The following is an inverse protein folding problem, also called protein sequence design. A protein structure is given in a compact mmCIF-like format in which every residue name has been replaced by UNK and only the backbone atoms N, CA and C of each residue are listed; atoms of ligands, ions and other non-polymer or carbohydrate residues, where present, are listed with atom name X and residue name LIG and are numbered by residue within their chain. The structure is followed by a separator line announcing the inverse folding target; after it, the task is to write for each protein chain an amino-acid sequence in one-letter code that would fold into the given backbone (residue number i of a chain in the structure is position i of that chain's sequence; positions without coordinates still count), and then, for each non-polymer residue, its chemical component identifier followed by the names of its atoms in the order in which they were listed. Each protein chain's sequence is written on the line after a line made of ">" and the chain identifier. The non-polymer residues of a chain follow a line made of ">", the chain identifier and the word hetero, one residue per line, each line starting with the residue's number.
data_IF_490533785566
#
_entry.id   IF_490533785566
#
_cell.length_a   1.000
_cell.length_b   1.000
_cell.length_c   1.000
_cell.angle_alpha   90.00
_cell.angle_beta   90.00
_cell.angle_gamma   90.00
#
_symmetry.space_group_name_H-M   'P 1'
#
loop_
_entity.id
_entity.type
_entity.pdbx_description
1 polymer ?
#
# COMPACT_ATOMS: atom_id res chain seq x y z
N UNK A 1 -16.39 6.76 -23.17
CA UNK A 1 -16.32 6.07 -21.98
C UNK A 1 -14.65 5.03 -22.34
N UNK A 2 -13.38 5.34 -21.30
CA UNK A 2 -12.92 4.35 -21.56
C UNK A 2 -13.03 3.11 -20.92
N UNK A 3 -12.74 1.78 -21.33
CA UNK A 3 -12.57 0.51 -20.65
C UNK A 3 -11.44 0.27 -20.02
N UNK A 4 -11.52 -0.26 -18.89
CA UNK A 4 -10.18 -0.56 -18.63
C UNK A 4 -9.91 -2.16 -18.40
N UNK A 5 -8.87 -2.86 -18.87
CA UNK A 5 -8.76 -4.19 -19.04
C UNK A 5 -8.09 -4.76 -17.93
N UNK A 6 -8.58 -5.54 -17.53
CA UNK A 6 -7.66 -5.50 -15.86
C UNK A 6 -6.96 -7.49 -16.12
N UNK A 7 -5.46 -7.12 -15.98
CA UNK A 7 -5.17 -9.01 -16.13
C UNK A 7 -4.29 -8.93 -15.02
N UNK A 8 -4.82 -10.21 -14.37
CA UNK A 8 -3.65 -11.12 -13.21
C UNK A 8 -2.65 -11.61 -13.24
N UNK A 9 -2.09 -10.92 -12.48
CA UNK A 9 -0.18 -10.99 -12.83
C UNK A 9 -0.27 -10.98 -11.71
N UNK A 10 1.13 -11.91 -11.62
CA UNK A 10 2.24 -11.41 -10.28
C UNK A 10 2.40 -10.28 -9.69
N UNK A 11 2.52 -9.70 -8.42
CA UNK A 11 2.42 -8.58 -8.04
C UNK A 11 3.73 -8.18 -8.49
N UNK A 12 4.36 -6.74 -8.82
CA UNK A 12 5.42 -6.21 -9.27
C UNK A 12 6.30 -5.84 -8.93
N UNK A 13 7.69 -6.07 -8.55
CA UNK A 13 8.89 -5.44 -8.12
C UNK A 13 8.79 -3.93 -7.18
N UNK A 14 7.95 -3.44 -7.93
CA UNK A 14 7.95 -1.85 -7.09
C UNK A 14 7.32 -2.25 -5.71
N UNK A 15 5.99 -2.68 -6.04
CA UNK A 15 5.25 -2.89 -4.76
C UNK A 15 5.79 -3.80 -3.98
N UNK A 16 6.03 -5.02 -4.26
CA UNK A 16 7.03 -5.61 -3.21
C UNK A 16 7.95 -4.95 -2.48
N UNK A 17 8.93 -4.30 -3.21
CA UNK A 17 9.88 -3.66 -2.64
C UNK A 17 9.54 -2.13 -1.53
N UNK A 18 8.07 -1.66 -1.69
CA UNK A 18 7.71 -0.92 -0.68
C UNK A 18 6.80 -1.37 0.65
N UNK A 19 6.20 -2.73 -0.03
CA UNK A 19 5.62 -3.19 1.30
C UNK A 19 6.68 -4.10 2.11
N UNK A 20 7.61 -4.05 1.78
CA UNK A 20 9.18 -4.85 2.66
C UNK A 20 9.61 -3.72 3.15
N UNK A 21 9.99 -2.45 2.81
CA UNK A 21 10.08 -1.51 3.40
C UNK A 21 9.36 -1.27 4.73
N UNK A 22 7.95 -1.14 4.60
CA UNK A 22 6.77 -1.07 5.34
C UNK A 22 7.40 -2.35 6.71
N UNK A 23 7.30 -3.34 6.35
CA UNK A 23 7.29 -4.17 7.30
C UNK A 23 8.61 -4.39 8.14
N UNK A 24 9.76 -3.78 7.33
CA UNK A 24 11.05 -3.82 7.57
C UNK A 24 11.10 -2.46 8.59
N UNK A 25 10.38 -1.47 8.35
CA UNK A 25 10.17 -0.16 9.14
C UNK A 25 11.65 1.12 8.97
N UNK A 26 11.89 0.49 7.09
CA UNK A 26 13.12 1.00 6.58
C UNK A 26 12.34 2.34 6.01
N UNK A 27 11.13 2.49 5.53
CA UNK A 27 10.80 3.37 4.51
C UNK A 27 11.40 4.48 4.01
N UNK A 28 12.34 3.52 3.05
CA UNK A 28 13.79 4.32 1.97
C UNK A 28 13.17 4.27 0.76
N UNK A 29 13.88 3.57 -0.41
CA UNK A 29 13.72 3.93 -1.74
C UNK A 29 12.45 3.06 -2.51
N UNK A 30 12.03 1.93 -1.40
CA UNK A 30 10.87 0.98 -2.12
C UNK A 30 9.67 2.51 -1.94
N UNK A 31 9.55 3.06 -1.63
CA UNK A 31 8.96 4.76 -1.51
C UNK A 31 9.44 5.54 -3.01
N UNK A 32 10.22 5.29 -3.74
CA UNK A 32 10.39 6.00 -5.00
C UNK A 32 9.25 6.24 -6.48
N UNK A 33 8.24 4.69 -5.98
CA UNK A 33 7.54 4.30 -6.43
C UNK A 33 6.08 5.62 -6.66
N UNK A 34 6.53 6.28 -5.97
CA UNK A 34 5.33 7.70 -5.79
C UNK A 34 5.75 8.48 -6.31
N UNK A 35 5.13 9.30 -7.14
CA UNK A 35 5.14 10.68 -8.14
C UNK A 35 4.77 11.81 -6.83
N UNK A 36 6.13 12.97 -7.02
CA UNK A 36 6.53 13.72 -6.52
C UNK A 36 5.20 14.25 -5.54
N UNK A 37 4.04 14.59 -6.22
CA UNK A 37 2.63 15.17 -5.79
C UNK A 37 1.98 13.80 -5.10
N UNK A 38 2.13 12.81 -5.01
CA UNK A 38 1.42 11.66 -4.80
C UNK A 38 0.49 11.66 -3.86
N UNK A 39 -0.76 11.49 -3.49
CA UNK A 39 -1.70 11.49 -2.79
C UNK A 39 -2.04 10.17 -1.69
N UNK A 40 -2.23 9.84 -0.54
CA UNK A 40 -2.65 8.64 0.14
C UNK A 40 -3.72 8.88 1.03
N UNK A 41 -4.38 7.70 0.60
CA UNK A 41 -5.55 7.86 1.54
C UNK A 41 -6.01 6.60 1.94
N UNK A 42 -5.38 5.96 3.35
CA UNK A 42 -5.43 4.58 3.86
C UNK A 42 -6.96 4.30 4.88
N UNK A 43 -7.63 5.33 4.79
CA UNK A 43 -8.92 5.52 5.89
C UNK A 43 -8.93 6.43 6.97
N UNK A 44 -7.74 6.58 6.83
CA UNK A 44 -7.26 8.12 7.94
C UNK A 44 -7.32 9.17 7.66
N UNK A 45 -6.33 9.43 6.86
CA UNK A 45 -6.36 10.78 6.52
C UNK A 45 -5.93 10.47 5.06
N UNK A 46 -5.64 12.07 4.32
CA UNK A 46 -4.99 12.21 3.27
C UNK A 46 -3.87 12.65 3.45
N UNK A 47 -2.71 12.15 2.90
CA UNK A 47 -1.05 12.04 3.27
C UNK A 47 -1.06 13.02 1.61
N UNK A 48 -0.19 13.66 1.45
CA UNK A 48 0.04 14.55 0.47
C UNK A 48 1.92 14.34 0.06
N UNK A 49 1.93 14.09 -1.14
CA UNK A 49 3.14 14.14 -1.22
C UNK A 49 4.17 12.91 -1.04
N UNK A 50 5.22 12.45 -1.69
CA UNK A 50 5.89 10.93 -1.66
C UNK A 50 6.81 11.43 0.02
N UNK A 51 7.31 12.37 0.58
CA UNK A 51 8.02 12.91 2.22
C UNK A 51 6.77 12.51 3.06
N UNK A 52 5.61 13.56 2.80
CA UNK A 52 4.20 13.30 3.30
C UNK A 52 3.73 11.74 3.37
N UNK A 53 3.28 11.24 2.36
CA UNK A 53 3.41 9.75 2.78
C UNK A 53 4.13 9.09 3.47
N UNK A 54 5.74 9.07 3.18
CA UNK A 54 6.57 7.92 4.25
C UNK A 54 6.62 8.51 5.18
N UNK A 55 6.50 10.13 6.09
CA UNK A 55 6.42 10.08 7.11
C UNK A 55 5.46 9.94 8.02
N UNK A 56 3.95 9.73 7.34
CA UNK A 56 3.17 9.84 8.32
C UNK A 56 2.37 8.31 8.29
N UNK A 57 3.12 7.14 7.22
CA UNK A 57 3.05 6.20 6.96
C UNK A 57 3.58 5.83 7.98
N UNK A 58 5.34 6.29 8.27
CA UNK A 58 6.53 5.94 9.91
C UNK A 58 5.56 6.19 11.04
N UNK A 59 5.13 7.41 11.09
CA UNK A 59 4.51 7.65 12.42
C UNK A 59 3.65 6.71 12.94
N UNK A 60 2.26 6.36 11.55
CA UNK A 60 1.21 5.57 12.29
C UNK A 60 2.03 4.51 12.50
N UNK A 61 3.01 3.00 11.92
CA UNK A 61 3.33 1.97 11.92
C UNK A 61 4.26 2.23 13.08
N UNK A 62 5.24 3.30 13.78
CA UNK A 62 5.67 3.06 14.36
C UNK A 62 5.03 3.31 15.82
N UNK A 63 3.38 3.36 15.68
CA UNK A 63 2.88 3.34 17.32
C UNK A 63 2.44 2.63 18.18
N UNK A 64 3.49 1.25 18.00
CA UNK A 64 3.32 0.11 18.89
C UNK A 64 2.99 -1.33 18.17
N UNK A 65 3.11 -1.23 16.23
CA UNK A 65 3.05 -2.26 16.20
C UNK A 65 3.88 -2.77 14.73
N UNK A 66 3.89 -4.23 14.54
CA UNK A 66 4.61 -4.55 13.43
C UNK A 66 3.75 -4.95 12.34
N UNK A 67 3.99 -5.10 10.89
CA UNK A 67 3.28 -5.65 9.97
C UNK A 67 3.89 -6.37 8.90
N UNK A 68 3.41 -7.36 8.26
CA UNK A 68 3.70 -8.31 6.94
C UNK A 68 2.68 -8.38 6.60
N UNK A 69 3.05 -7.94 5.16
CA UNK A 69 1.88 -8.11 3.98
C UNK A 69 2.14 -9.18 3.31
N UNK A 70 1.25 -9.65 3.02
CA UNK A 70 0.86 -11.12 2.24
C UNK A 70 0.22 -10.83 0.98
N UNK A 71 0.89 -10.78 -0.37
CA UNK A 71 -0.16 -10.78 -1.26
C UNK A 71 -0.66 -11.92 -1.67
N UNK A 72 -2.18 -11.77 -2.05
CA UNK A 72 -2.92 -13.01 -2.61
C UNK A 72 -3.32 -13.02 -3.97
N UNK A 73 -3.45 -11.22 -4.43
CA UNK A 73 -3.86 -11.48 -5.72
C UNK A 73 -3.36 -9.91 -6.16
N UNK A 74 -3.17 -9.90 -7.38
CA UNK A 74 -2.88 -8.30 -8.21
C UNK A 74 -3.24 -8.41 -9.48
N UNK A 75 -3.64 -7.03 -9.74
CA UNK A 75 -4.23 -6.94 -10.98
C UNK A 75 -3.93 -5.51 -11.51
N UNK A 76 -3.30 -5.51 -13.22
CA UNK A 76 -3.38 -4.57 -13.81
C UNK A 76 -3.90 -4.52 -14.88
N UNK A 77 -4.23 -3.25 -14.55
CA UNK A 77 -5.22 -2.30 -15.30
C UNK A 77 -4.40 -1.46 -16.13
N UNK A 78 -3.72 -1.02 -16.30
CA UNK A 78 -2.46 0.22 -16.92
C UNK A 78 -2.78 1.18 -15.95
N UNK A 79 -3.46 2.19 -16.19
CA UNK A 79 -3.14 3.63 -15.59
C UNK A 79 -4.06 3.50 -13.72
N UNK A 80 -4.91 2.05 -13.69
CA UNK A 80 -4.83 1.65 -11.93
C UNK A 80 -4.46 0.04 -12.00
N UNK A 81 -3.80 -0.31 -11.04
CA UNK A 81 -3.18 -1.57 -10.48
C UNK A 81 -3.90 -1.73 -8.94
N UNK A 82 -4.82 -3.23 -8.71
CA UNK A 82 -5.41 -3.36 -7.66
C UNK A 82 -4.82 -4.53 -7.22
N UNK A 83 -4.16 -4.16 -6.10
CA UNK A 83 -3.70 -4.97 -5.10
C UNK A 83 -4.75 -5.31 -3.98
N UNK A 84 -4.86 -6.92 -3.50
CA UNK A 84 -5.33 -7.71 -2.75
C UNK A 84 -4.54 -8.30 -1.78
N UNK A 85 -4.79 -8.51 -0.51
CA UNK A 85 -3.70 -9.41 0.42
C UNK A 85 -4.25 -9.30 2.02
N UNK A 86 -3.58 -9.78 2.41
CA UNK A 86 -3.34 -9.84 4.03
C UNK A 86 -2.12 -9.17 5.03
N UNK A 87 -2.75 -8.32 5.45
CA UNK A 87 -1.91 -7.83 6.75
C UNK A 87 -1.85 -8.31 8.35
N UNK A 88 -0.55 -8.84 8.25
CA UNK A 88 -0.29 -9.51 9.95
C UNK A 88 0.12 -8.35 10.50
N UNK A 89 -0.65 -7.94 11.63
CA UNK A 89 -0.13 -7.06 12.50
C UNK A 89 -0.12 -7.58 13.88
N UNK A 90 1.24 -7.36 14.10
CA UNK A 90 1.33 -7.69 15.68
C UNK A 90 1.83 -5.94 16.73
N UNK A 91 0.79 -6.63 17.87
CA UNK A 91 1.08 -5.56 19.11
C UNK A 91 2.16 -5.20 19.29
N UNK A 92 2.76 -4.28 20.40
CA UNK A 92 3.85 -4.34 21.19
C UNK A 92 3.19 -4.39 22.37
N UNK A 93 1.59 -4.22 22.71
CA UNK A 93 0.90 -4.00 23.98
C UNK A 93 0.66 -5.72 23.64
N UNK A 94 0.99 -6.55 25.13
CA UNK A 94 0.71 -8.07 25.33
C UNK A 94 -0.56 -7.96 25.43
N UNK A 95 -1.78 -7.18 25.62
CA UNK A 95 -3.13 -7.38 26.27
C UNK A 95 -3.80 -7.32 24.51
N UNK A 96 -3.32 -6.87 23.16
CA UNK A 96 -3.42 -6.86 21.96
C UNK A 96 -3.16 -8.51 21.46
N UNK A 97 -4.25 -9.12 21.14
CA UNK A 97 -3.91 -10.02 19.94
C UNK A 97 -3.94 -9.23 18.51
N UNK A 98 -3.14 -10.59 18.04
CA UNK A 98 -2.20 -10.43 16.52
C UNK A 98 -3.67 -10.19 15.48
N UNK A 99 -3.99 -9.48 14.64
CA UNK A 99 -4.98 -9.38 13.79
C UNK A 99 -4.51 -9.11 11.95
N UNK A 100 -5.15 -10.25 12.04
CA UNK A 100 -4.82 -10.65 10.06
C UNK A 100 -6.07 -10.23 9.29
N UNK A 101 -6.22 -8.67 8.65
CA UNK A 101 -7.13 -8.47 7.80
C UNK A 101 -6.80 -8.54 6.13
N UNK A 102 -7.94 -8.37 5.96
CA UNK A 102 -7.82 -8.40 4.33
C UNK A 102 -7.62 -6.91 4.00
N UNK A 103 -6.84 -6.65 2.90
CA UNK A 103 -6.53 -5.42 2.37
C UNK A 103 -6.91 -5.33 0.70
N UNK A 104 -7.33 -4.23 0.39
CA UNK A 104 -7.66 -3.52 -1.05
C UNK A 104 -7.25 -2.66 -1.24
N UNK A 105 -6.38 -2.29 -2.13
CA UNK A 105 -5.33 -0.73 -2.66
C UNK A 105 -5.53 -0.97 -4.13
N UNK A 106 -5.95 0.55 -4.14
CA UNK A 106 -5.98 1.13 -5.42
C UNK A 106 -4.54 2.07 -5.68
N UNK A 107 -3.76 1.71 -6.84
CA UNK A 107 -2.75 2.77 -7.15
C UNK A 107 -3.31 2.89 -9.00
N UNK A 108 -3.59 4.60 -8.43
CA UNK A 108 -3.23 4.95 -9.70
C UNK A 108 -2.50 5.67 -10.04
N UNK A 109 -2.05 5.48 -11.27
CA UNK A 109 -0.77 5.80 -11.71
C UNK A 109 -0.58 7.08 -12.56
N UNK A 110 0.73 7.78 -12.30
CA UNK A 110 0.89 8.95 -12.66
C UNK A 110 0.33 9.49 -14.28
N UNK A 111 -0.18 10.15 -14.96
CA UNK A 111 -0.84 10.32 -16.52
C UNK A 111 0.55 10.94 -17.36
N UNK A 112 1.46 11.44 -16.25
CA UNK A 112 2.86 11.81 -17.31
C UNK A 112 3.89 10.79 -17.34
N UNK A 113 4.03 10.53 -15.72
CA UNK A 113 5.27 9.63 -15.58
C UNK A 113 4.03 8.30 -14.76
N UNK A 114 4.21 7.08 -16.38
CA UNK A 114 3.26 5.94 -15.83
C UNK A 114 4.11 5.06 -14.77
N UNK A 115 5.25 5.19 -14.70
CA UNK A 115 5.82 4.72 -14.04
C UNK A 115 5.54 4.59 -12.36
N UNK A 116 5.06 5.68 -12.14
CA UNK A 116 4.66 6.31 -10.80
C UNK A 116 3.17 6.44 -10.32
N UNK A 117 3.33 5.91 -8.96
CA UNK A 117 1.85 6.07 -8.73
C UNK A 117 1.52 7.83 -8.00
N UNK A 118 0.86 8.41 -8.55
CA UNK A 118 -0.05 9.07 -8.18
C UNK A 118 -1.06 9.26 -7.08
N UNK A 119 -2.37 8.21 -6.94
CA UNK A 119 -2.61 8.27 -6.08
C UNK A 119 -2.80 6.82 -5.37
N UNK A 120 -2.79 6.46 -4.39
CA UNK A 120 -3.18 5.55 -3.40
C UNK A 120 -3.99 5.76 -2.83
N UNK A 121 -5.06 4.55 -2.69
CA UNK A 121 -6.20 3.95 -1.55
C UNK A 121 -6.39 3.13 -1.32
N UNK A 122 -6.51 2.88 -0.67
CA UNK A 122 -6.43 0.90 0.74
C UNK A 122 -8.08 1.85 1.55
N UNK A 123 -7.99 0.42 1.63
CA UNK A 123 -8.86 -0.29 2.52
C UNK A 123 -8.57 -1.55 3.38
N UNK A 124 -8.81 -1.59 4.51
CA UNK A 124 -8.66 -2.89 6.02
C UNK A 124 -10.50 -3.06 5.79
N UNK A 125 -10.72 -4.71 5.27
CA UNK A 125 -11.56 -4.65 5.12
C UNK A 125 -11.90 -6.19 6.32
N UNK A 126 -13.03 -7.38 5.98
CA UNK A 126 -13.27 -8.21 7.07
C UNK A 126 -12.33 -9.35 6.62
N UNK A 127 -12.05 -9.92 7.55
CA UNK A 127 -10.52 -10.81 7.99
C UNK A 127 -11.06 -12.20 7.29
N UNK A 128 -11.43 -12.27 5.93
CA UNK A 128 -11.62 -13.43 4.88
C UNK A 128 -11.64 -13.09 3.88
N UNK A 129 -11.27 -13.54 2.74
CA UNK A 129 -11.21 -13.19 1.32
C UNK A 129 -13.17 -14.07 1.05
#
# INVERSE_FOLDING_TARGET
>A
MTTLNFTKTEAPEWLLAMWKEIDDKTFGKGFDCFADDAVCNLGVADWRGREGIRESLREFIDKGMTTHHDVVEYWDGGSLKIFRGLVTMNFDDPAKEPVRPVMTHFFYMDKTDPAKVSRWVGSVGPTEF
#
